data_IF_274972008384
#
_entry.id   IF_274972008384
#
_cell.length_a   1.000
_cell.length_b   1.000
_cell.length_c   1.000
_cell.angle_alpha   90.00
_cell.angle_beta   90.00
_cell.angle_gamma   90.00
#
_symmetry.space_group_name_H-M   'P 1'
#
loop_
_entity.id
_entity.type
_entity.pdbx_description
1 polymer ?
#
# COMPACT_ATOMS: atom_id res chain seq x y z
N UNK A 1 -14.31 21.23 14.83
CA UNK A 1 -14.45 19.45 14.07
C UNK A 1 -14.50 19.64 12.40
N UNK A 2 -13.38 18.20 12.05
CA UNK A 2 -13.08 18.62 10.71
C UNK A 2 -13.89 18.30 9.62
N UNK A 3 -13.60 19.54 8.57
CA UNK A 3 -14.43 18.85 7.25
C UNK A 3 -13.99 18.53 6.33
N UNK A 4 -14.34 17.32 6.24
CA UNK A 4 -13.99 16.31 5.29
C UNK A 4 -14.26 17.00 3.59
N UNK A 5 -15.36 17.56 3.25
CA UNK A 5 -14.76 18.14 1.96
C UNK A 5 -13.89 19.43 1.54
N UNK A 6 -13.29 20.19 2.80
CA UNK A 6 -12.12 20.98 3.12
C UNK A 6 -10.99 20.08 3.11
N UNK A 7 -10.79 18.96 3.53
CA UNK A 7 -9.71 18.10 3.50
C UNK A 7 -9.42 17.65 2.30
N UNK A 8 -10.50 17.05 1.96
CA UNK A 8 -10.22 16.38 0.55
C UNK A 8 -9.98 17.41 -0.63
N UNK A 9 -10.71 18.43 -0.38
CA UNK A 9 -10.27 19.73 -1.52
C UNK A 9 -8.72 20.53 -1.46
N UNK A 10 -8.29 20.06 -0.66
CA UNK A 10 -6.88 20.55 0.04
C UNK A 10 -6.21 19.85 -0.85
N UNK A 11 -6.17 18.36 -0.19
CA UNK A 11 -5.44 17.05 -1.31
C UNK A 11 -5.66 17.33 -2.96
N UNK A 12 -6.69 17.54 -3.38
CA UNK A 12 -7.15 17.49 -4.78
C UNK A 12 -6.28 18.55 -5.22
N UNK A 13 -6.61 19.46 -4.77
CA UNK A 13 -5.77 21.14 -5.58
C UNK A 13 -3.98 21.18 -4.95
N UNK A 14 -3.86 20.25 -4.01
CA UNK A 14 -2.01 19.65 -4.19
C UNK A 14 -1.60 19.28 -4.65
N UNK A 15 -2.25 17.75 -5.68
CA UNK A 15 -1.79 17.15 -6.33
C UNK A 15 -2.05 18.10 -7.66
N UNK A 16 -3.24 18.54 -8.40
CA UNK A 16 -3.31 19.16 -9.42
C UNK A 16 -1.73 20.51 -9.47
N UNK A 17 -1.72 21.41 -8.60
CA UNK A 17 -0.68 22.00 -8.23
C UNK A 17 0.64 21.21 -8.73
N UNK A 18 1.08 20.01 -8.66
CA UNK A 18 2.08 19.01 -9.42
C UNK A 18 2.47 18.91 -10.90
N UNK A 19 3.12 18.58 -11.10
CA UNK A 19 3.76 18.27 -12.55
C UNK A 19 3.04 17.17 -13.29
N UNK A 20 2.37 17.42 -14.78
CA UNK A 20 1.78 16.31 -15.07
C UNK A 20 2.48 14.71 -15.65
N UNK A 21 3.92 14.82 -14.58
CA UNK A 21 4.41 13.08 -15.02
C UNK A 21 3.83 12.58 -14.06
N UNK A 22 3.43 11.05 -14.98
CA UNK A 22 2.91 10.45 -13.91
C UNK A 22 1.56 10.27 -13.24
N UNK A 23 0.78 11.31 -14.06
CA UNK A 23 -0.34 11.21 -13.94
C UNK A 23 -1.39 9.98 -15.09
N UNK A 24 -2.43 9.59 -14.18
CA UNK A 24 -2.79 8.94 -14.87
C UNK A 24 -3.62 9.44 -16.22
N UNK A 25 -3.72 8.22 -17.76
CA UNK A 25 -4.15 8.50 -19.05
C UNK A 25 -5.45 8.55 -18.87
N UNK A 26 -6.01 9.95 -19.29
CA UNK A 26 -7.36 10.28 -19.35
C UNK A 26 -8.26 8.97 -20.09
N UNK A 27 -9.66 8.94 -19.60
CA UNK A 27 -10.44 7.39 -20.40
C UNK A 27 -9.65 6.31 -20.33
N UNK A 28 -8.45 5.66 -19.44
CA UNK A 28 -8.11 4.92 -19.81
C UNK A 28 -7.31 4.19 -18.79
N UNK A 29 -6.13 4.99 -17.82
CA UNK A 29 -5.85 4.89 -16.41
C UNK A 29 -6.61 5.68 -15.30
N UNK A 30 -6.40 4.52 -14.34
CA UNK A 30 -7.30 5.39 -13.02
C UNK A 30 -5.96 5.28 -11.62
N UNK A 31 -5.85 5.77 -10.98
CA UNK A 31 -4.91 5.54 -9.63
C UNK A 31 -6.19 6.11 -7.59
N UNK A 32 -5.36 5.94 -7.36
CA UNK A 32 -5.45 6.60 -6.13
C UNK A 32 -4.62 7.21 -5.06
N UNK A 33 -5.62 8.53 -4.36
CA UNK A 33 -4.38 9.56 -3.63
C UNK A 33 -5.01 9.22 -2.69
N UNK A 34 -3.80 9.51 -1.31
CA UNK A 34 -3.99 9.93 -0.09
C UNK A 34 -2.80 10.63 -0.05
N UNK A 35 -2.97 11.17 1.00
CA UNK A 35 -2.38 12.22 1.82
C UNK A 35 -2.40 12.47 3.24
N UNK A 36 -1.25 13.04 4.02
CA UNK A 36 -0.93 13.53 5.58
C UNK A 36 -1.37 14.96 5.81
N UNK A 37 -2.09 15.45 6.17
CA UNK A 37 -2.26 16.63 6.65
C UNK A 37 -1.92 17.24 7.78
N UNK A 38 -1.13 18.23 8.55
CA UNK A 38 -0.43 18.70 9.64
C UNK A 38 -1.91 19.74 9.79
N UNK A 39 -2.26 19.86 10.73
CA UNK A 39 -3.44 21.09 11.60
C UNK A 39 -2.57 21.37 12.71
N UNK A 40 -2.98 22.85 12.94
CA UNK A 40 -2.73 24.29 14.08
C UNK A 40 -4.23 24.33 13.96
N UNK A 41 -4.29 25.27 15.40
CA UNK A 41 -5.13 25.77 15.57
C UNK A 41 -5.54 27.03 14.93
N UNK A 42 -4.71 27.15 13.73
CA UNK A 42 -5.44 28.44 12.56
C UNK A 42 -5.72 28.16 11.26
N UNK A 43 -4.32 26.55 11.23
CA UNK A 43 -4.61 26.05 9.73
C UNK A 43 -3.87 24.64 9.07
N UNK A 44 -5.17 23.89 8.29
CA UNK A 44 -4.55 22.99 7.91
C UNK A 44 -3.78 22.74 6.58
N UNK A 45 -2.41 21.95 6.64
CA UNK A 45 -1.92 21.72 5.56
C UNK A 45 -1.67 20.31 4.90
N UNK A 46 -1.78 19.80 3.68
CA UNK A 46 -1.14 18.94 3.19
C UNK A 46 0.64 19.05 3.10
N UNK A 47 1.07 17.98 4.58
CA UNK A 47 2.44 18.13 4.14
C UNK A 47 2.82 16.70 3.59
N UNK A 48 2.07 15.91 3.00
CA UNK A 48 2.71 14.45 2.28
C UNK A 48 1.42 13.93 1.51
N UNK A 49 1.65 13.92 0.49
CA UNK A 49 0.65 13.08 -0.51
C UNK A 49 1.35 11.82 -1.84
N UNK A 50 0.60 10.72 -2.00
CA UNK A 50 0.91 9.44 -2.67
C UNK A 50 -0.36 9.26 -3.97
N UNK A 51 0.06 8.99 -4.86
CA UNK A 51 -1.01 8.30 -5.82
C UNK A 51 -0.14 7.03 -5.76
N UNK A 52 -1.26 5.72 -6.27
CA UNK A 52 -0.44 4.74 -6.94
C UNK A 52 -1.76 3.74 -6.42
N UNK A 53 -1.41 2.01 -6.87
CA UNK A 53 -2.61 0.78 -6.52
C UNK A 53 -1.33 -0.52 -6.43
N UNK A 54 -0.45 -0.29 -6.31
CA UNK A 54 0.87 -1.19 -6.92
C UNK A 54 1.67 -1.77 -6.17
N UNK A 55 2.13 -2.94 -5.62
CA UNK A 55 3.34 -3.38 -5.20
C UNK A 55 4.01 -4.29 -6.04
N UNK A 56 5.30 -4.35 -5.70
CA UNK A 56 6.21 -5.56 -6.41
C UNK A 56 5.98 -7.09 -5.63
N UNK A 57 6.53 -7.78 -6.43
CA UNK A 57 6.73 -9.11 -6.10
C UNK A 57 8.04 -9.75 -5.10
N UNK A 58 8.06 -10.47 -4.48
CA UNK A 58 8.99 -11.00 -3.52
C UNK A 58 10.34 -11.42 -4.03
N UNK A 59 10.46 -12.21 -5.56
CA UNK A 59 11.92 -11.90 -5.96
C UNK A 59 12.47 -10.27 -6.19
N UNK A 60 11.39 -9.24 -6.36
CA UNK A 60 11.89 -8.10 -6.56
C UNK A 60 12.28 -7.30 -5.36
N UNK A 61 12.14 -7.57 -4.31
CA UNK A 61 12.76 -7.22 -3.19
C UNK A 61 13.81 -6.95 -2.97
N UNK A 62 14.75 -5.65 -2.66
CA UNK A 62 16.32 -5.28 -2.89
C UNK A 62 16.44 -5.67 -1.46
N UNK A 63 17.66 -6.40 -1.21
CA UNK A 63 18.28 -6.77 -0.11
C UNK A 63 19.18 -5.56 0.44
N UNK A 64 19.76 -4.44 -0.41
CA UNK A 64 20.36 -3.18 -0.56
C UNK A 64 19.21 -1.91 0.15
N UNK A 65 17.74 -2.28 0.30
CA UNK A 65 16.65 -1.42 0.95
C UNK A 65 16.52 -0.25 -0.60
N UNK A 66 16.93 -0.65 -1.22
CA UNK A 66 17.12 0.53 -2.45
C UNK A 66 15.53 0.62 -3.37
N UNK A 67 14.96 0.01 -3.36
CA UNK A 67 13.47 -0.36 -3.99
C UNK A 67 12.44 0.05 -3.33
N UNK A 68 11.57 0.72 -3.62
CA UNK A 68 10.26 0.82 -2.93
C UNK A 68 9.36 -0.37 -2.97
N UNK A 69 9.16 -1.30 -2.05
CA UNK A 69 8.57 -2.25 -2.34
C UNK A 69 6.54 -2.13 -2.55
N UNK A 70 6.23 -0.86 -2.02
CA UNK A 70 4.51 -0.96 -2.08
C UNK A 70 4.22 0.31 -2.18
N UNK A 71 3.95 0.77 -3.54
CA UNK A 71 3.62 2.07 -4.09
C UNK A 71 1.98 2.07 -4.36
N UNK A 72 1.26 1.87 -3.40
CA UNK A 72 -0.17 2.17 -2.65
C UNK A 72 0.12 3.52 -2.25
N UNK A 73 -0.97 3.94 -2.85
CA UNK A 73 -0.96 5.78 -1.91
C UNK A 73 -1.25 6.03 -0.80
N UNK A 74 -1.70 5.31 -0.02
CA UNK A 74 -1.70 5.34 1.48
C UNK A 74 -0.27 5.24 2.34
N UNK A 75 0.65 4.99 1.49
CA UNK A 75 1.90 3.89 2.20
C UNK A 75 3.16 4.83 1.71
N UNK A 76 2.91 5.16 0.37
CA UNK A 76 3.89 6.55 -0.19
C UNK A 76 3.36 7.95 0.72
N UNK A 77 2.01 8.22 1.12
CA UNK A 77 1.67 9.56 1.67
C UNK A 77 2.43 9.58 2.96
N UNK A 78 1.99 8.16 3.89
CA UNK A 78 3.12 8.11 5.05
C UNK A 78 4.59 7.93 4.79
N UNK A 79 5.38 7.69 3.81
CA UNK A 79 6.73 7.49 3.47
C UNK A 79 7.07 9.07 3.47
N UNK A 80 6.17 9.25 2.31
CA UNK A 80 6.56 10.91 2.20
C UNK A 80 6.53 12.00 3.44
N UNK A 81 5.21 11.89 4.85
CA UNK A 81 5.66 12.00 5.85
C UNK A 81 6.17 11.82 7.28
N UNK A 82 7.07 10.77 6.70
CA UNK A 82 8.52 10.40 7.23
C UNK A 82 9.63 11.34 7.01
N UNK A 83 9.87 11.37 5.43
CA UNK A 83 10.92 12.22 5.18
C UNK A 83 10.58 13.52 5.62
N UNK A 84 9.39 14.40 5.55
CA UNK A 84 9.09 15.69 6.17
C UNK A 84 8.94 15.75 7.90
N UNK A 85 8.91 14.77 8.65
CA UNK A 85 9.12 14.47 9.81
C UNK A 85 10.88 14.74 9.96
N UNK A 86 11.52 13.96 9.22
CA UNK A 86 13.08 13.77 9.39
C UNK A 86 13.45 15.32 9.07
N UNK A 87 12.92 16.07 8.05
CA UNK A 87 13.53 17.18 7.76
C UNK A 87 13.42 18.37 9.34
N UNK A 88 11.91 17.92 8.96
CA UNK A 88 11.46 19.01 10.66
C UNK A 88 12.32 18.85 11.76
N UNK A 89 12.64 17.68 12.32
CA UNK A 89 13.57 17.26 13.60
C UNK A 89 14.57 17.73 13.31
N UNK A 90 15.87 17.48 12.16
CA UNK A 90 16.99 18.01 11.91
C UNK A 90 17.24 19.51 11.62
N UNK A 91 16.29 20.45 11.23
CA UNK A 91 15.90 21.44 11.62
C UNK A 91 15.80 22.12 12.81
N UNK A 92 14.88 21.68 13.85
CA UNK A 92 15.33 21.39 14.99
C UNK A 92 16.29 20.90 16.11
N UNK A 93 17.09 20.22 16.18
CA UNK A 93 18.34 19.58 16.46
C UNK A 93 19.25 20.65 15.97
N UNK A 94 19.25 21.13 14.77
CA UNK A 94 20.45 22.43 14.05
C UNK A 94 19.90 23.54 14.95
N UNK A 95 19.43 24.09 16.08
CA UNK A 95 18.93 25.61 16.73
C UNK A 95 17.88 26.00 15.30
N UNK A 96 17.17 25.55 13.88
CA UNK A 96 15.91 26.14 13.51
C UNK A 96 14.80 26.25 14.23
N UNK A 97 14.10 26.54 13.51
CA UNK A 97 12.56 26.72 13.98
C UNK A 97 11.84 25.20 13.21
N UNK A 98 10.99 24.53 13.87
CA UNK A 98 10.58 23.17 13.19
C UNK A 98 8.90 23.95 13.70
N UNK A 99 7.98 23.64 12.32
CA UNK A 99 6.69 23.81 12.70
C UNK A 99 5.98 22.57 13.12
N UNK A 100 6.41 21.23 14.33
CA UNK A 100 6.04 20.54 14.45
C UNK A 100 6.47 20.13 14.92
N UNK A 101 7.80 19.84 15.83
CA UNK A 101 8.40 19.55 17.14
C UNK A 101 8.66 20.80 17.96
N UNK A 102 8.62 20.41 19.52
CA UNK A 102 9.35 21.15 20.36
C UNK A 102 10.07 20.14 20.88
N UNK A 103 11.13 20.46 21.92
CA UNK A 103 11.79 19.87 23.31
C UNK A 103 10.97 19.12 24.12
N UNK A 104 11.01 17.71 24.47
CA UNK A 104 10.55 17.27 25.38
C UNK A 104 11.14 17.34 27.17
N UNK A 105 10.40 16.70 27.86
CA UNK A 105 10.98 16.70 29.55
C UNK A 105 12.12 15.56 29.59
N UNK A 106 12.00 14.55 28.65
CA UNK A 106 13.16 13.83 28.54
C UNK A 106 13.72 13.89 27.53
N UNK A 107 15.34 14.17 28.37
CA UNK A 107 16.82 14.30 27.97
C UNK A 107 16.81 13.84 26.14
N UNK A 108 16.72 14.39 24.74
CA UNK A 108 17.49 14.24 23.82
C UNK A 108 16.07 13.70 22.82
N UNK A 109 14.72 13.67 24.00
CA UNK A 109 13.52 13.24 23.09
C UNK A 109 12.38 14.75 22.57
N UNK A 110 11.53 14.56 21.76
CA UNK A 110 10.67 15.69 20.96
C UNK A 110 9.69 14.97 21.13
N UNK A 111 8.66 16.48 21.34
CA UNK A 111 7.36 16.32 20.91
C UNK A 111 6.49 16.80 20.15
N UNK A 112 5.29 16.67 19.77
CA UNK A 112 4.40 17.57 19.14
C UNK A 112 4.17 18.94 19.76
N UNK A 113 4.58 19.93 18.72
CA UNK A 113 3.96 21.52 19.03
C UNK A 113 2.63 21.23 20.12
N UNK A 114 2.11 21.91 20.78
CA UNK A 114 1.16 22.56 21.70
C UNK A 114 0.36 22.96 20.57
N UNK A 115 -1.25 21.75 20.22
CA UNK A 115 -1.96 22.43 19.45
C UNK A 115 -1.98 21.72 17.79
N UNK A 116 -0.50 20.99 17.99
CA UNK A 116 -0.41 20.36 16.32
C UNK A 116 -0.80 19.00 15.96
N UNK A 117 -1.42 18.35 14.97
CA UNK A 117 -2.07 17.18 15.27
C UNK A 117 -1.95 16.71 13.70
N UNK A 118 -1.87 15.48 12.85
CA UNK A 118 -2.42 14.87 11.76
C UNK A 118 -3.10 14.18 11.46
N UNK A 119 -3.83 14.66 10.43
CA UNK A 119 -5.20 14.20 9.85
C UNK A 119 -4.22 13.22 8.72
N UNK A 120 -5.39 11.95 8.05
CA UNK A 120 -5.27 11.32 6.60
C UNK A 120 -6.50 11.28 6.14
N UNK A 121 -6.11 11.22 4.38
CA UNK A 121 -7.09 11.32 3.76
C UNK A 121 -6.18 10.53 3.03
N UNK A 122 -7.53 9.37 2.51
CA UNK A 122 -7.39 8.67 1.19
C UNK A 122 -8.84 8.86 0.31
N UNK A 123 -8.55 8.70 -1.12
CA UNK A 123 -9.29 8.70 -1.78
C UNK A 123 -10.32 7.83 -2.24
N UNK A 124 -10.25 6.61 -1.19
CA UNK A 124 -11.09 5.13 -1.80
C UNK A 124 -10.83 4.35 -0.11
N UNK A 125 -11.51 3.79 -0.05
CA UNK A 125 -11.68 2.45 1.34
C UNK A 125 -10.55 2.24 1.31
N UNK A 126 -9.41 1.77 2.03
CA UNK A 126 -8.46 0.99 1.85
C UNK A 126 -8.15 0.04 1.78
N UNK A 127 -7.66 -0.67 0.69
CA UNK A 127 -8.03 -2.18 0.50
C UNK A 127 -7.41 -3.17 1.88
N UNK A 128 -8.39 -4.18 2.18
CA UNK A 128 -8.23 -5.26 2.83
C UNK A 128 -9.99 -5.18 3.74
N UNK A 129 -9.71 -5.05 5.34
CA UNK A 129 -10.74 -5.56 5.69
C UNK A 129 -11.68 -4.21 5.65
N UNK A 130 -11.05 -3.14 5.53
CA UNK A 130 -11.87 -1.76 5.45
C UNK A 130 -12.72 -1.90 3.70
N UNK A 131 -12.46 -3.18 2.35
CA UNK A 131 -12.26 -2.53 1.62
C UNK A 131 -13.96 -4.11 1.19
N UNK A 132 -14.09 -4.42 2.73
CA UNK A 132 -15.12 -5.82 2.68
C UNK A 132 -15.92 -5.25 3.22
N UNK A 133 -17.40 -4.56 2.45
CA UNK A 133 -18.80 -3.84 2.42
C UNK A 133 -19.87 -4.82 2.21
N UNK A 134 -20.76 -5.42 3.25
CA UNK A 134 -21.90 -5.75 2.64
C UNK A 134 -22.33 -5.47 1.87
N UNK A 135 -23.28 -6.60 0.80
CA UNK A 135 -24.02 -6.17 0.11
C UNK A 135 -25.27 -5.88 1.13
N UNK A 136 -26.46 -4.64 1.37
CA UNK A 136 -27.37 -4.33 2.08
C UNK A 136 -28.46 -4.43 0.29
N UNK A 137 -29.28 -4.68 0.22
CA UNK A 137 -30.55 -5.16 -0.69
C UNK A 137 -30.27 -3.83 -1.84
N UNK A 138 -29.97 -3.77 -3.23
CA UNK A 138 -30.24 -2.72 -4.12
C UNK A 138 -30.91 -3.78 -5.57
N UNK A 139 -32.35 -2.67 -5.66
CA UNK A 139 -33.52 -3.73 -6.45
C UNK A 139 -32.62 -3.87 -7.68
N UNK A 140 -33.22 -5.16 -8.33
CA UNK A 140 -32.34 -5.63 -9.52
C UNK A 140 -33.17 -4.82 -10.60
N UNK A 141 -32.59 -4.14 -11.49
CA UNK A 141 -32.73 -3.87 -13.01
C UNK A 141 -32.63 -4.66 -14.11
N UNK A 142 -33.48 -4.94 -14.85
CA UNK A 142 -33.58 -5.99 -16.01
C UNK A 142 -31.97 -6.19 -16.55
N UNK A 143 -31.67 -7.36 -17.16
CA UNK A 143 -30.43 -7.49 -18.34
C UNK A 143 -30.40 -8.00 -19.61
N UNK A 144 -30.51 -7.58 -20.63
CA UNK A 144 -29.97 -8.26 -22.10
C UNK A 144 -28.87 -9.62 -22.11
N UNK A 145 -29.09 -10.29 -22.84
CA UNK A 145 -28.46 -11.55 -22.73
C UNK A 145 -27.01 -10.98 -23.40
N UNK A 146 -26.18 -11.59 -22.96
CA UNK A 146 -24.94 -11.48 -23.66
C UNK A 146 -24.38 -13.00 -24.73
N UNK A 147 -24.08 -13.08 -25.69
CA UNK A 147 -23.95 -14.21 -26.63
C UNK A 147 -22.56 -14.82 -26.36
N UNK A 148 -22.32 -15.82 -26.15
CA UNK A 148 -21.17 -16.78 -25.58
C UNK A 148 -20.59 -17.70 -27.01
N UNK A 149 -19.33 -16.82 -27.36
CA UNK A 149 -18.72 -17.10 -28.34
C UNK A 149 -18.00 -18.41 -28.12
N UNK A 150 -18.71 -19.38 -28.72
CA UNK A 150 -18.11 -20.75 -28.71
C UNK A 150 -16.84 -20.84 -30.10
N UNK A 151 -15.87 -21.06 -30.01
CA UNK A 151 -15.30 -21.55 -31.06
C UNK A 151 -15.07 -22.60 -31.73
N UNK A 152 -15.20 -22.86 -33.46
CA UNK A 152 -15.19 -23.79 -34.22
C UNK A 152 -14.51 -24.03 -35.10
N UNK A 153 -13.80 -24.56 -35.46
CA UNK A 153 -12.64 -24.51 -36.82
C UNK A 153 -13.01 -24.45 -37.85
N UNK A 154 -11.67 -23.62 -38.43
CA UNK A 154 -11.73 -23.57 -40.41
C UNK A 154 -10.30 -24.32 -40.31
N UNK A 155 -10.26 -24.94 -41.44
CA UNK A 155 -9.16 -25.32 -42.42
C UNK A 155 -9.16 -25.05 -43.64
N UNK A 156 -7.89 -24.21 -43.21
CA UNK A 156 -7.74 -23.78 -44.98
C UNK A 156 -6.03 -23.92 -45.43
N UNK A 157 -5.66 -24.33 -46.36
CA UNK A 157 -4.18 -24.19 -46.68
C UNK A 157 -3.69 -23.39 -47.42
N UNK A 158 -2.48 -23.19 -47.44
CA UNK A 158 -0.81 -22.49 -48.77
C UNK A 158 -0.48 -21.81 -48.02
N UNK A 159 0.70 -21.65 -48.58
CA UNK A 159 1.96 -20.38 -48.20
C UNK A 159 3.40 -20.61 -47.57
N UNK A 160 4.25 -21.32 -48.06
CA UNK A 160 5.72 -21.28 -48.30
C UNK A 160 6.35 -20.24 -47.84
N UNK A 161 7.23 -20.59 -46.93
CA UNK A 161 8.96 -20.73 -46.88
C UNK A 161 9.54 -21.19 -46.05
N UNK A 162 10.52 -22.10 -45.94
CA UNK A 162 11.68 -21.94 -45.22
C UNK A 162 13.23 -21.51 -45.40
N UNK A 163 14.08 -21.13 -44.42
CA UNK A 163 15.52 -21.34 -44.81
C UNK A 163 16.14 -21.35 -43.26
N UNK A 164 16.14 -22.52 -42.01
CA UNK A 164 17.72 -23.18 -42.58
C UNK A 164 18.64 -22.35 -41.70
N UNK A 165 19.30 -22.79 -40.84
CA UNK A 165 20.33 -24.20 -41.48
C UNK A 165 20.45 -24.86 -39.20
N UNK A 166 20.59 -25.73 -39.34
CA UNK A 166 21.70 -26.94 -39.77
C UNK A 166 22.97 -27.15 -38.58
N UNK A 167 23.25 -28.17 -37.98
CA UNK A 167 22.78 -29.51 -38.48
C UNK A 167 23.66 -30.18 -37.12
N UNK A 168 24.28 -31.52 -36.56
CA UNK A 168 23.23 -33.14 -36.52
C UNK A 168 23.72 -33.37 -35.20
N UNK A 169 23.22 -34.90 -34.78
CA UNK A 169 23.34 -35.76 -34.88
C UNK A 169 22.75 -37.07 -34.54
N UNK A 170 22.92 -38.14 -35.27
CA UNK A 170 22.06 -39.68 -34.87
C UNK A 170 21.41 -40.38 -34.21
N UNK A 171 20.53 -40.94 -34.83
CA UNK A 171 19.44 -42.16 -34.17
C UNK A 171 19.83 -43.56 -33.85
N UNK A 172 19.26 -44.28 -34.38
CA UNK A 172 17.71 -44.82 -34.46
C UNK A 172 16.63 -45.70 -34.10
N UNK A 173 15.82 -45.78 -34.27
CA UNK A 173 14.96 -47.79 -34.41
C UNK A 173 13.39 -47.35 -34.10
N UNK A 174 12.58 -47.24 -34.99
CA UNK A 174 11.40 -47.97 -35.51
C UNK A 174 10.63 -49.15 -34.54
N UNK A 175 9.37 -48.88 -34.89
CA UNK A 175 8.07 -49.90 -34.97
C UNK A 175 7.40 -49.66 -33.83
N UNK A 176 5.96 -49.30 -33.59
CA UNK A 176 4.68 -50.23 -34.33
C UNK A 176 4.15 -51.16 -33.33
N UNK A 177 3.41 -51.27 -32.94
CA UNK A 177 1.77 -51.00 -33.49
C UNK A 177 0.59 -50.90 -32.73
N UNK A 178 -0.27 -50.66 -33.19
CA UNK A 178 -1.66 -50.60 -32.80
C UNK A 178 -2.91 -51.94 -32.23
N UNK A 179 -3.56 -51.85 -31.58
CA UNK A 179 -4.39 -53.16 -31.64
C UNK A 179 -5.33 -53.50 -30.23
N UNK A 180 -7.19 -53.28 -29.64
CA UNK A 180 -7.79 -52.99 -30.53
C UNK A 180 -9.25 -52.57 -29.76
N UNK A 181 -10.42 -52.47 -30.45
CA UNK A 181 -11.85 -52.15 -29.95
C UNK A 181 -12.30 -53.63 -29.49
N UNK A 182 -13.94 -53.85 -29.13
CA UNK A 182 -14.74 -52.50 -28.90
C UNK A 182 -15.60 -52.55 -27.78
N UNK A 183 -16.73 -51.75 -27.83
CA UNK A 183 -17.83 -51.65 -28.08
C UNK A 183 -18.91 -52.26 -26.55
N UNK A 184 -19.95 -52.14 -26.43
CA UNK A 184 -21.21 -50.81 -27.08
C UNK A 184 -22.08 -50.53 -25.66
N UNK A 185 -22.77 -49.52 -25.48
CA UNK A 185 -23.99 -48.95 -24.74
C UNK A 185 -24.47 -47.79 -24.59
N UNK A 186 -25.91 -47.53 -24.29
CA UNK A 186 -26.33 -46.19 -23.92
C UNK A 186 -26.75 -45.57 -22.37
N UNK A 187 -26.42 -44.95 -21.98
CA UNK A 187 -28.40 -44.83 -21.18
C UNK A 187 -28.38 -43.37 -21.07
N UNK A 188 -29.05 -42.57 -20.87
CA UNK A 188 -29.67 -41.05 -20.99
C UNK A 188 -29.97 -41.17 -19.54
N UNK A 189 -29.14 -39.99 -18.92
CA UNK A 189 -30.06 -39.02 -17.49
C UNK A 189 -29.86 -37.42 -18.18
N UNK A 190 -30.64 -36.29 -17.30
CA UNK A 190 -31.71 -35.48 -18.06
C UNK A 190 -31.04 -34.43 -16.34
N UNK A 191 -29.61 -34.67 -16.67
CA UNK A 191 -29.15 -33.43 -15.45
C UNK A 191 -29.56 -32.22 -16.04
N UNK A 192 -30.16 -31.06 -15.54
CA UNK A 192 -31.09 -30.19 -15.21
C UNK A 192 -29.74 -29.33 -15.12
N UNK A 193 -28.70 -28.42 -15.27
CA UNK A 193 -27.75 -27.73 -15.02
C UNK A 193 -28.36 -26.38 -14.75
N UNK A 194 -28.50 -26.41 -13.62
CA UNK A 194 -28.93 -24.78 -12.72
C UNK A 194 -27.81 -24.26 -13.16
N UNK A 195 -28.31 -22.80 -13.07
CA UNK A 195 -27.28 -21.70 -13.88
C UNK A 195 -26.74 -21.18 -12.58
N UNK A 196 -25.67 -21.30 -12.54
CA UNK A 196 -24.97 -20.51 -11.31
C UNK A 196 -25.37 -19.13 -11.14
N UNK A 197 -25.52 -18.73 -10.29
CA UNK A 197 -25.75 -17.02 -10.31
C UNK A 197 -24.71 -16.51 -9.96
N UNK A 198 -24.47 -15.52 -11.20
CA UNK A 198 -22.67 -14.81 -10.61
C UNK A 198 -22.87 -13.54 -9.95
N UNK A 199 -22.90 -13.77 -9.05
CA UNK A 199 -22.41 -12.20 -7.81
C UNK A 199 -21.86 -10.95 -8.42
N UNK A 200 -22.62 -9.76 -8.59
CA UNK A 200 -21.82 -8.59 -8.86
C UNK A 200 -20.23 -8.76 -8.41
N UNK A 201 -19.81 -8.40 -9.16
CA UNK A 201 -17.74 -8.37 -9.16
C UNK A 201 -17.83 -7.01 -7.76
N UNK A 202 -18.31 -6.23 -7.28
CA UNK A 202 -18.18 -4.76 -7.22
C UNK A 202 -17.94 -4.64 -5.78
N UNK A 203 -17.38 -5.33 -5.07
CA UNK A 203 -17.23 -5.40 -3.18
C UNK A 203 -16.74 -6.07 -3.13
N UNK A 204 -15.81 -7.12 -3.55
CA UNK A 204 -14.87 -8.17 -3.63
C UNK A 204 -13.48 -7.70 -3.24
N UNK A 205 -12.70 -7.99 -2.76
CA UNK A 205 -11.49 -7.42 -2.40
C UNK A 205 -10.45 -8.39 -2.81
N UNK A 206 -9.37 -7.53 -3.85
CA UNK A 206 -7.86 -7.90 -3.97
C UNK A 206 -7.50 -8.55 -3.10
N UNK A 207 -7.19 -8.22 -2.03
CA UNK A 207 -6.76 -8.70 -0.97
C UNK A 207 -6.41 -10.28 -0.30
N UNK A 208 -5.52 -10.76 -0.35
CA UNK A 208 -5.80 -12.70 0.20
C UNK A 208 -5.22 -12.38 1.83
N UNK A 209 -6.27 -13.55 2.43
CA UNK A 209 -6.04 -13.35 4.05
C UNK A 209 -4.29 -14.03 3.47
N UNK A 210 -3.88 -13.38 4.98
CA UNK A 210 -2.07 -14.27 5.03
C UNK A 210 -2.68 -15.62 5.56
N UNK A 211 -1.49 -16.75 4.71
CA UNK A 211 -1.37 -18.03 5.52
C UNK A 211 -1.24 -18.08 6.86
N UNK A 212 -1.64 -19.14 7.34
CA UNK A 212 -1.71 -19.43 8.72
C UNK A 212 -3.50 -19.31 9.33
N UNK A 213 -3.96 -18.24 9.19
CA UNK A 213 -5.32 -18.29 9.50
C UNK A 213 -6.60 -18.31 8.46
N UNK A 214 -7.45 -17.89 8.90
CA UNK A 214 -8.96 -18.11 8.28
C UNK A 214 -8.86 -17.68 7.11
N UNK A 215 -9.60 -18.46 5.91
CA UNK A 215 -9.48 -18.41 4.24
C UNK A 215 -10.44 -17.64 3.91
N UNK A 216 -10.63 -16.84 3.26
CA UNK A 216 -12.03 -16.76 2.86
C UNK A 216 -13.05 -17.73 2.51
N UNK A 217 -14.48 -17.96 2.95
CA UNK A 217 -14.95 -19.25 3.02
C UNK A 217 -15.59 -18.74 1.19
N UNK A 218 -15.66 -18.28 0.71
CA UNK A 218 -16.08 -18.09 -0.85
C UNK A 218 -17.78 -18.19 -1.01
N UNK A 219 -18.44 -17.91 -0.05
CA UNK A 219 -19.62 -18.53 -0.26
C UNK A 219 -20.52 -16.84 -0.73
N UNK A 220 -22.18 -16.85 -1.21
CA UNK A 220 -22.35 -16.03 -2.21
C UNK A 220 -22.70 -14.81 -1.04
N UNK A 221 -22.93 -13.57 -1.49
CA UNK A 221 -22.91 -12.38 -0.72
C UNK A 221 -22.21 -11.99 0.06
N UNK A 222 -22.82 -12.02 1.67
CA UNK A 222 -21.65 -11.36 2.76
C UNK A 222 -20.92 -12.97 2.97
N UNK A 223 -20.92 -13.75 2.71
CA UNK A 223 -20.32 -15.04 3.07
C UNK A 223 -19.04 -14.99 2.53
N UNK A 224 -18.64 -14.59 1.29
CA UNK A 224 -17.64 -13.83 0.21
C UNK A 224 -16.11 -14.28 1.13
N UNK A 225 -16.25 -13.54 2.14
CA UNK A 225 -14.72 -12.85 2.69
C UNK A 225 -15.01 -13.22 4.32
N UNK A 226 -14.20 -13.53 5.22
CA UNK A 226 -13.51 -13.31 6.62
C UNK A 226 -12.96 -11.60 6.58
N UNK A 227 -13.78 -11.77 7.76
CA UNK A 227 -13.92 -10.57 8.24
C UNK A 227 -12.19 -10.07 9.33
N UNK A 228 -12.01 -9.15 9.45
CA UNK A 228 -11.06 -8.69 10.74
C UNK A 228 -9.68 -9.37 10.64
N UNK A 229 -9.12 -10.60 9.96
CA UNK A 229 -8.32 -11.10 9.02
C UNK A 229 -7.53 -10.10 8.60
N UNK A 230 -5.91 -10.71 8.71
CA UNK A 230 -4.51 -9.96 8.37
C UNK A 230 -4.35 -10.69 6.39
N UNK A 231 -4.02 -9.57 5.98
CA UNK A 231 -4.29 -9.69 4.42
C UNK A 231 -3.34 -8.78 3.19
N UNK A 232 -2.64 -9.99 2.51
CA UNK A 232 -1.67 -9.30 1.65
C UNK A 232 -2.72 -9.22 0.23
N UNK A 233 -1.62 -7.95 -0.09
CA UNK A 233 -1.96 -7.10 -1.18
C UNK A 233 -1.80 -8.18 -2.68
N UNK A 234 -2.55 -7.98 -3.54
CA UNK A 234 -2.21 -8.66 -4.90
C UNK A 234 -0.75 -8.19 -5.34
N UNK A 235 0.30 -8.76 -5.85
CA UNK A 235 0.89 -8.93 -6.27
C UNK A 235 1.14 -8.40 -7.73
N UNK A 236 2.10 -8.29 -8.66
CA UNK A 236 2.33 -8.06 -10.46
C UNK A 236 2.75 -9.28 -10.74
N UNK A 237 1.92 -10.23 -10.86
CA UNK A 237 1.45 -11.71 -11.35
C UNK A 237 2.73 -12.54 -9.73
N UNK A 238 3.95 -12.69 -9.40
CA UNK A 238 4.48 -12.79 -8.30
C UNK A 238 3.84 -12.49 -6.63
N UNK A 239 3.35 -13.15 -5.78
CA UNK A 239 2.70 -12.63 -4.76
C UNK A 239 3.83 -11.84 -3.63
N UNK A 240 3.06 -10.64 -3.15
CA UNK A 240 3.89 -9.83 -2.39
C UNK A 240 3.63 -9.85 -1.02
N UNK A 241 4.83 -9.47 0.00
CA UNK A 241 4.64 -9.57 0.96
C UNK A 241 4.20 -8.33 1.88
N UNK A 242 3.86 -7.64 0.93
CA UNK A 242 3.20 -6.39 1.58
C UNK A 242 1.66 -6.60 2.04
N UNK A 243 1.57 -6.51 3.11
CA UNK A 243 -0.04 -6.62 3.52
C UNK A 243 -0.66 -5.06 2.90
N UNK A 244 -1.79 -5.09 3.70
CA UNK A 244 -3.32 -4.34 3.18
C UNK A 244 -2.86 -3.02 3.74
N UNK A 245 -3.16 -2.30 3.10
CA UNK A 245 -3.38 -1.09 3.89
C UNK A 245 -4.31 -0.58 5.28
N UNK A 246 -5.40 -1.54 4.97
CA UNK A 246 -6.15 -1.58 6.39
C UNK A 246 -5.53 -2.04 7.40
N UNK A 247 -4.66 -3.12 7.21
CA UNK A 247 -3.76 -3.46 8.38
C UNK A 247 -2.70 -2.70 8.74
N UNK A 248 -1.81 -2.28 7.81
CA UNK A 248 -1.12 -0.87 8.14
C UNK A 248 -1.35 0.24 8.58
N UNK A 249 -2.52 0.72 8.27
CA UNK A 249 -3.12 1.62 9.19
C UNK A 249 -3.66 1.27 10.68
N UNK A 250 -4.03 0.34 11.05
CA UNK A 250 -4.32 -0.67 12.21
C UNK A 250 -2.93 -0.56 12.82
N UNK A 251 -2.03 -0.82 12.19
CA UNK A 251 -0.80 -1.20 12.81
C UNK A 251 -0.51 0.63 13.29
N UNK A 252 -0.42 1.04 13.01
CA UNK A 252 0.20 2.53 13.10
C UNK A 252 -1.36 3.43 13.67
N UNK A 253 -1.96 3.21 13.92
CA UNK A 253 -3.38 3.50 15.73
C UNK A 253 -2.58 3.07 16.60
N UNK A 254 -2.04 1.81 16.86
CA UNK A 254 -0.93 1.14 17.85
C UNK A 254 0.17 1.91 17.80
N UNK A 255 1.45 1.83 17.20
CA UNK A 255 2.46 1.97 17.03
C UNK A 255 2.80 3.82 16.94
N UNK A 256 1.82 3.89 16.29
CA UNK A 256 1.97 5.62 15.52
C UNK A 256 2.78 5.33 14.19
N UNK A 257 2.15 6.28 13.27
CA UNK A 257 3.04 6.37 11.74
C UNK A 257 4.42 6.62 11.68
N UNK A 258 5.27 7.27 12.56
CA UNK A 258 6.36 7.67 12.20
C UNK A 258 7.45 6.19 12.08
N UNK A 259 7.13 5.65 13.36
CA UNK A 259 7.96 3.96 12.78
C UNK A 259 9.13 4.34 13.76
N UNK A 260 9.81 3.34 13.84
CA UNK A 260 11.07 2.89 14.85
C UNK A 260 12.17 3.91 14.72
N UNK A 261 12.43 4.13 13.76
CA UNK A 261 13.72 5.01 13.67
C UNK A 261 13.06 6.23 14.26
N UNK A 262 12.35 7.10 13.88
CA UNK A 262 11.73 8.43 14.28
C UNK A 262 12.02 8.14 16.05
N UNK A 263 11.07 7.04 16.45
CA UNK A 263 10.99 7.15 17.53
C UNK A 263 11.87 6.80 18.63
N UNK A 264 13.00 6.79 18.30
CA UNK A 264 14.16 7.07 18.84
C UNK A 264 14.24 8.69 19.53
N UNK A 265 14.00 9.31 18.62
CA UNK A 265 14.03 10.96 19.22
C UNK A 265 12.12 11.62 19.83
N UNK A 266 12.09 10.89 19.38
CA UNK A 266 10.29 10.98 20.01
C UNK A 266 9.72 10.94 21.61
N UNK A 267 9.20 11.61 22.16
CA UNK A 267 8.35 11.14 23.95
C UNK A 267 7.13 10.08 23.30
N UNK A 268 6.33 10.44 22.86
CA UNK A 268 5.20 10.06 22.20
C UNK A 268 5.12 9.75 21.11
N UNK A 269 4.26 8.51 20.08
CA UNK A 269 3.84 7.90 19.25
C UNK A 269 3.20 8.84 18.03
N UNK A 270 3.35 8.90 17.30
CA UNK A 270 2.37 10.22 16.53
C UNK A 270 1.27 9.53 15.44
N UNK A 271 0.24 9.59 15.99
CA UNK A 271 -1.12 9.05 15.45
C UNK A 271 -1.79 10.19 14.51
N UNK A 272 -2.65 9.41 13.81
CA UNK A 272 -3.51 10.02 12.77
C UNK A 272 -4.87 10.56 13.74
N UNK A 273 -5.44 11.73 14.03
CA UNK A 273 -6.79 12.11 14.84
C UNK A 273 -7.64 11.61 14.21
N UNK A 274 -7.96 12.23 12.73
CA UNK A 274 -9.08 12.05 11.99
C UNK A 274 -8.74 11.03 10.44
N UNK A 275 -8.94 9.58 10.34
CA UNK A 275 -8.95 9.63 8.90
C UNK A 275 -10.22 9.95 8.13
N UNK A 276 -9.96 10.47 6.94
CA UNK A 276 -10.94 11.03 6.11
C UNK A 276 -10.80 9.88 4.79
N UNK A 277 -12.13 9.28 4.44
CA UNK A 277 -12.43 8.78 2.98
C UNK A 277 -13.15 9.39 1.94
N UNK A 278 -12.52 9.62 0.79
CA UNK A 278 -13.26 10.19 -0.27
C UNK A 278 -14.58 9.54 -0.45
N UNK A 279 -15.32 10.33 -1.88
CA UNK A 279 -16.18 9.77 -2.55
C UNK A 279 -16.27 8.21 -2.73
N UNK A 280 -16.30 7.28 -2.21
CA UNK A 280 -16.22 5.78 -2.99
C UNK A 280 -17.52 4.92 -2.44
N UNK A 281 -17.59 3.43 -2.30
CA UNK A 281 -18.22 2.79 -1.45
C UNK A 281 -17.76 2.76 -0.33
N UNK A 282 -18.47 2.96 1.15
CA UNK A 282 -18.29 3.49 2.07
C UNK A 282 -19.20 2.52 3.19
N UNK A 283 -18.90 1.79 4.14
CA UNK A 283 -19.97 1.77 5.49
C UNK A 283 -19.22 2.19 6.56
N UNK A 284 -19.40 3.06 7.86
CA UNK A 284 -19.47 2.85 9.08
C UNK A 284 -18.87 2.35 9.60
N UNK A 285 -19.43 1.41 9.77
CA UNK A 285 -19.37 -0.28 10.69
C UNK A 285 -18.21 -0.99 9.84
N UNK A 286 -18.33 -0.93 8.77
CA UNK A 286 -16.80 -1.93 8.13
C UNK A 286 -15.75 -0.72 8.09
N UNK A 287 -15.77 0.45 8.63
CA UNK A 287 -14.42 1.27 8.29
C UNK A 287 -13.91 1.42 10.18
N UNK A 288 -15.28 1.23 11.28
CA UNK A 288 -14.59 0.91 12.51
C UNK A 288 -14.69 -0.38 12.98
N UNK A 289 -15.00 -1.94 12.47
CA UNK A 289 -14.57 -3.06 12.28
C UNK A 289 -13.10 -2.80 12.07
N UNK A 290 -12.74 -2.06 10.98
CA UNK A 290 -11.54 -2.43 10.29
C UNK A 290 -10.08 -1.12 10.87
N UNK A 291 -10.43 -0.29 11.56
CA UNK A 291 -9.27 0.64 12.00
C UNK A 291 -9.69 0.94 13.25
N UNK A 292 -10.43 0.83 14.46
CA UNK A 292 -11.36 0.82 15.79
C UNK A 292 -11.51 -0.02 16.52
N UNK A 293 -12.02 -1.15 16.32
CA UNK A 293 -12.71 -2.40 17.09
C UNK A 293 -10.83 -2.84 17.16
N UNK A 294 -10.90 -3.78 15.79
CA UNK A 294 -9.74 -4.81 15.59
C UNK A 294 -8.56 -4.45 16.64
N UNK A 295 -8.33 -3.77 17.04
CA UNK A 295 -7.23 -3.03 17.80
C UNK A 295 -7.38 -2.84 19.41
N UNK A 296 -8.74 -2.40 19.66
CA UNK A 296 -9.72 -1.81 21.06
C UNK A 296 -9.29 -2.65 22.05
N UNK A 297 -8.67 -4.11 22.03
CA UNK A 297 -8.34 -4.89 23.43
C UNK A 297 -6.46 -5.16 23.32
N UNK A 298 -6.06 -4.07 22.61
CA UNK A 298 -4.35 -4.01 23.05
C UNK A 298 -3.93 -3.48 24.45
N UNK A 299 -3.55 -4.16 25.14
CA UNK A 299 -2.99 -4.01 26.36
C UNK A 299 -1.33 -3.75 26.65
N UNK A 300 -0.95 -3.29 27.41
CA UNK A 300 0.63 -3.59 28.05
C UNK A 300 1.53 -2.45 27.08
N UNK A 301 1.39 -2.06 26.77
CA UNK A 301 1.77 -0.70 25.97
C UNK A 301 2.92 -0.05 26.63
N UNK A 302 3.97 0.34 26.06
CA UNK A 302 5.05 1.26 26.70
C UNK A 302 4.90 2.45 26.82
N UNK A 303 5.30 3.39 27.90
CA UNK A 303 5.24 4.82 28.08
C UNK A 303 5.48 5.37 26.47
N UNK A 304 4.80 6.48 26.13
CA UNK A 304 4.17 7.18 25.18
C UNK A 304 3.89 6.03 24.10
N UNK A 305 3.17 5.32 24.03
CA UNK A 305 2.21 4.17 23.10
C UNK A 305 1.12 4.07 23.42
N UNK A 306 -0.14 4.38 23.14
CA UNK A 306 -1.39 3.62 23.37
C UNK A 306 -2.30 3.12 22.07
N UNK A 307 -3.69 2.73 22.44
CA UNK A 307 -4.14 2.00 21.54
C UNK A 307 -4.77 3.63 21.11
N UNK A 308 -4.48 4.73 19.78
CA UNK A 308 -5.14 5.92 19.53
C UNK A 308 -6.34 5.69 18.08
N UNK A 309 -7.58 5.54 18.46
CA UNK A 309 -8.47 5.17 17.02
C UNK A 309 -8.56 6.75 17.16
N UNK A 310 -8.64 6.75 15.21
CA UNK A 310 -9.03 7.93 14.44
C UNK A 310 -10.51 8.31 14.60
N UNK A 311 -11.25 9.30 14.56
CA UNK A 311 -12.39 9.71 13.88
C UNK A 311 -12.36 9.33 12.85
N UNK A 312 -13.48 8.90 12.49
CA UNK A 312 -13.74 8.37 10.84
C UNK A 312 -14.48 8.90 9.90
N UNK A 313 -14.32 10.11 8.62
CA UNK A 313 -14.98 10.98 8.28
C UNK A 313 -15.38 10.56 6.71
N UNK A 314 -16.78 10.88 5.61
CA UNK A 314 -16.42 10.59 4.75
C UNK A 314 -16.46 11.74 4.01
N UNK A 315 -15.97 12.36 2.77
CA UNK A 315 -16.02 13.24 1.62
C UNK A 315 -17.02 12.88 0.68
N UNK A 316 -17.83 14.21 0.57
CA UNK A 316 -18.53 14.11 -0.70
C UNK A 316 -18.18 13.80 -1.88
N UNK A 317 -16.63 14.76 -1.98
CA UNK A 317 -16.06 15.39 -3.40
C UNK A 317 -15.21 13.91 -4.25
N UNK A 318 -15.44 13.96 -5.06
CA UNK A 318 -14.99 12.71 -6.17
C UNK A 318 -13.72 13.00 -6.80
N UNK A 319 -12.68 11.76 -6.49
CA UNK A 319 -11.83 11.64 -7.08
C UNK A 319 -11.61 11.81 -8.52
N UNK A 320 -10.71 12.73 -9.68
CA UNK A 320 -11.16 13.26 -10.62
C UNK A 320 -10.53 11.64 -11.46
N UNK A 321 -9.56 10.98 -11.07
CA UNK A 321 -8.47 9.58 -11.51
C UNK A 321 -9.16 8.56 -10.74
N UNK A 322 -10.35 8.83 -10.05
CA UNK A 322 -11.02 7.26 -9.73
C UNK A 322 -10.96 6.33 -10.72
N UNK A 323 -11.35 5.28 -10.51
CA UNK A 323 -12.22 4.10 -11.77
C UNK A 323 -13.46 4.56 -11.82
N UNK A 324 -13.93 4.82 -11.15
CA UNK A 324 -15.72 5.33 -11.83
C UNK A 324 -15.59 6.93 -12.55
N UNK A 325 -14.90 7.51 -12.27
CA UNK A 325 -14.72 9.07 -13.61
C UNK A 325 -13.73 8.29 -14.48
N UNK A 326 -12.73 7.34 -14.50
CA UNK A 326 -12.54 7.00 -15.17
C UNK A 326 -13.10 6.03 -16.63
N UNK A 327 -14.24 5.51 -16.50
CA UNK A 327 -15.07 4.68 -17.03
C UNK A 327 -16.30 5.87 -17.28
N UNK A 328 -16.20 6.87 -16.66
CA UNK A 328 -17.58 7.44 -17.12
C UNK A 328 -16.98 8.62 -18.45
N UNK A 329 -15.71 8.66 -18.58
CA UNK A 329 -14.85 9.31 -19.42
C UNK A 329 -13.89 8.51 -20.38
N UNK A 330 -14.38 6.96 -20.74
CA UNK A 330 -14.18 6.03 -21.70
C UNK A 330 -14.12 6.50 -22.60
N UNK A 331 -13.84 5.99 -23.63
CA UNK A 331 -13.81 5.66 -25.09
C UNK A 331 -13.21 4.27 -25.66
N UNK A 332 -14.32 3.75 -26.69
CA UNK A 332 -13.92 2.22 -26.74
C UNK A 332 -12.98 2.23 -27.52
N UNK A 333 -12.16 3.68 -28.06
CA UNK A 333 -10.53 3.56 -28.89
C UNK A 333 -9.64 3.25 -28.13
N UNK A 334 -9.70 3.62 -26.89
CA UNK A 334 -8.27 3.97 -25.57
C UNK A 334 -8.53 1.97 -25.03
N UNK A 335 -9.10 1.05 -25.83
CA UNK A 335 -8.90 -0.39 -25.26
C UNK A 335 -8.52 -0.53 -24.03
N UNK A 336 -8.31 -1.46 -23.04
CA UNK A 336 -8.80 -1.44 -21.70
C UNK A 336 -8.43 -0.75 -20.55
N UNK A 337 -9.32 -0.26 -19.86
CA UNK A 337 -9.01 0.79 -18.27
C UNK A 337 -8.23 -0.33 -17.62
N UNK A 338 -7.51 -0.02 -17.17
CA UNK A 338 -6.13 -0.21 -16.43
C UNK A 338 -5.99 0.48 -15.09
N UNK A 339 -5.17 0.41 -13.93
CA UNK A 339 -4.86 1.13 -12.80
C UNK A 339 -3.65 1.12 -13.45
N UNK A 340 -2.88 2.83 -13.31
CA UNK A 340 -1.95 3.43 -13.55
C UNK A 340 -0.67 2.76 -13.10
N UNK A 341 0.67 2.71 -14.26
CA UNK A 341 1.63 2.10 -13.64
C UNK A 341 2.23 2.58 -12.81
N UNK A 342 2.46 4.32 -12.64
CA UNK A 342 2.66 4.70 -12.12
C UNK A 342 2.68 5.07 -10.56
N UNK A 343 3.16 5.50 -9.69
CA UNK A 343 3.28 6.20 -8.33
C UNK A 343 3.62 8.05 -7.85
N UNK A 344 2.81 8.76 -8.34
CA UNK A 344 3.74 9.85 -7.82
C UNK A 344 3.92 10.26 -6.08
N UNK A 345 4.58 10.35 -6.06
CA UNK A 345 5.04 11.31 -4.58
C UNK A 345 5.04 12.89 -4.03
N UNK A 346 4.50 13.69 -3.58
CA UNK A 346 5.13 14.70 -2.74
C UNK A 346 5.21 14.93 -1.37
N UNK A 347 5.92 15.66 -0.72
CA UNK A 347 5.85 15.78 0.41
C UNK A 347 6.79 17.53 0.72
N UNK A 348 6.23 18.00 2.15
CA UNK A 348 6.46 19.39 1.98
C UNK A 348 8.20 19.82 2.39
N UNK A 349 9.54 19.55 1.70
CA UNK A 349 10.23 19.67 1.89
C UNK A 349 11.42 20.40 0.97
N UNK A 350 12.25 20.99 1.36
CA UNK A 350 12.60 22.23 0.49
C UNK A 350 13.72 21.74 -0.49
N UNK A 351 14.00 20.21 -0.72
CA UNK A 351 14.35 19.70 -1.76
C UNK A 351 13.99 18.44 -2.31
N UNK A 352 13.77 18.54 -3.53
CA UNK A 352 13.29 17.82 -4.57
C UNK A 352 11.69 16.52 -3.68
N UNK A 353 10.97 17.93 -3.57
CA UNK A 353 9.95 17.10 -2.73
C UNK A 353 9.14 16.77 -3.82
N UNK A 354 9.02 16.08 -5.05
CA UNK A 354 8.29 15.63 -6.08
C UNK A 354 8.89 14.14 -6.37
N UNK A 355 8.83 13.12 -6.33
CA UNK A 355 9.06 11.97 -6.73
C UNK A 355 7.97 11.11 -8.10
N UNK A 356 8.66 10.40 -8.63
CA UNK A 356 7.60 9.86 -9.53
C UNK A 356 8.04 8.71 -9.80
N UNK A 357 7.65 7.37 -8.89
CA UNK A 357 7.64 5.60 -9.45
C UNK A 357 7.28 5.00 -10.14
N UNK A 358 7.94 3.65 -11.03
CA UNK A 358 7.70 2.51 -11.03
C UNK A 358 8.39 1.40 -10.96
N UNK A 359 6.91 0.50 -11.19
CA UNK A 359 8.01 -0.77 -10.09
C UNK A 359 8.83 -0.47 -9.00
N UNK A 360 8.89 0.48 -8.50
CA UNK A 360 10.04 0.75 -7.20
C UNK A 360 10.88 1.19 -7.43
N UNK A 361 11.43 2.05 -8.51
CA UNK A 361 12.42 2.55 -8.89
C UNK A 361 11.75 4.03 -9.38
N UNK A 362 12.62 5.28 -9.47
CA UNK A 362 12.36 6.32 -10.48
C UNK A 362 11.50 6.07 -11.51
N UNK A 363 10.69 6.75 -12.30
CA UNK A 363 10.31 6.74 -13.60
C UNK A 363 11.26 6.84 -14.63
N UNK A 364 11.39 5.68 -15.50
CA UNK A 364 11.98 6.26 -16.59
C UNK A 364 13.34 5.52 -16.25
N UNK A 365 13.78 4.71 -15.59
CA UNK A 365 14.78 4.30 -14.79
C UNK A 365 14.70 3.18 -15.84
N UNK A 366 16.50 2.94 -17.10
CA UNK A 366 16.50 2.40 -18.11
C UNK A 366 17.69 1.03 -16.96
N UNK A 367 18.08 -0.90 -17.39
CA UNK A 367 18.27 -1.37 -17.03
C UNK A 367 19.89 -1.03 -16.65
N UNK A 368 20.72 -0.31 -16.77
CA UNK A 368 22.15 0.55 -16.92
C UNK A 368 22.36 1.31 -15.77
N UNK A 369 21.34 1.70 -15.12
CA UNK A 369 21.50 2.82 -14.03
C UNK A 369 20.55 2.40 -12.24
N UNK A 370 20.45 0.73 -12.69
CA UNK A 370 19.76 0.64 -11.55
C UNK A 370 20.62 -0.22 -10.52
N UNK A 371 20.51 -0.14 -9.13
CA UNK A 371 21.78 -0.05 -7.73
C UNK A 371 22.24 1.28 -7.71
N UNK A 372 22.00 2.85 -8.62
CA UNK A 372 22.99 3.92 -8.34
C UNK A 372 22.08 4.51 -7.83
N UNK A 373 22.04 5.53 -7.30
CA UNK A 373 21.18 6.82 -6.46
C UNK A 373 20.17 7.24 -7.56
N UNK A 374 20.61 7.31 -9.04
CA UNK A 374 19.89 7.95 -9.78
C UNK A 374 18.87 7.17 -9.65
N UNK A 375 18.42 5.76 -9.60
CA UNK A 375 17.28 4.81 -9.57
C UNK A 375 16.52 4.85 -8.85
N UNK A 376 17.10 5.40 -7.22
CA UNK A 376 16.65 5.14 -6.34
C UNK A 376 15.23 6.29 -6.07
N UNK A 377 14.17 5.74 -5.48
CA UNK A 377 13.20 6.77 -4.88
C UNK A 377 13.87 7.20 -3.45
N UNK A 378 13.68 8.47 -3.41
CA UNK A 378 13.71 9.37 -2.03
C UNK A 378 13.69 8.85 -1.02
N UNK A 379 12.13 7.98 -1.49
CA UNK A 379 11.17 7.31 -0.28
C UNK A 379 11.54 5.76 -0.13
N UNK A 380 12.53 5.67 -0.73
CA UNK A 380 13.25 3.57 -0.26
C UNK A 380 13.04 3.79 0.96
N UNK A 381 14.06 2.59 1.58
CA UNK A 381 14.38 2.86 2.85
C UNK A 381 15.53 3.06 3.23
N UNK A 382 16.46 2.96 2.28
CA UNK A 382 17.77 3.45 1.99
C UNK A 382 17.84 4.86 1.93
N UNK A 383 17.20 5.57 0.90
CA UNK A 383 16.91 7.06 1.34
C UNK A 383 16.80 7.79 2.56
N UNK A 384 15.49 6.84 3.21
CA UNK A 384 15.16 7.34 4.35
C UNK A 384 16.09 7.12 5.74
N UNK A 385 16.52 6.18 5.58
CA UNK A 385 17.46 5.69 6.25
C UNK A 385 19.28 6.58 6.44
N UNK A 386 19.55 6.91 5.23
CA UNK A 386 20.22 8.14 5.06
C UNK A 386 19.65 9.49 5.69
N UNK A 387 18.67 9.89 5.56
CA UNK A 387 17.74 11.23 5.88
C UNK A 387 17.86 10.88 7.49
N UNK A 388 18.19 9.25 8.08
CA UNK A 388 17.52 9.55 9.40
C UNK A 388 19.16 9.77 10.36
N UNK A 389 20.18 8.86 9.36
CA UNK A 389 21.56 8.96 10.03
C UNK A 389 22.17 10.55 9.35
N UNK A 390 21.71 11.43 8.58
CA UNK A 390 22.35 13.14 8.74
C UNK A 390 21.53 13.12 9.89
N UNK A 391 20.27 13.45 10.39
CA UNK A 391 19.44 13.91 11.95
C UNK A 391 20.27 13.32 12.96
N UNK A 392 21.08 12.40 13.05
CA UNK A 392 21.85 11.34 13.95
C UNK A 392 23.07 12.28 14.14
N UNK A 393 23.68 12.15 12.90
CA UNK A 393 25.23 13.14 13.04
C UNK A 393 24.66 15.03 13.22
N UNK A 394 24.01 15.45 12.81
CA UNK A 394 23.56 16.90 13.02
C UNK A 394 22.82 16.91 14.42
N UNK A 395 22.71 15.79 15.34
CA UNK A 395 22.13 15.85 16.83
C UNK A 395 24.16 16.04 17.55
N UNK A 396 24.04 16.86 18.51
CA UNK A 396 24.89 16.87 19.17
C UNK A 396 25.11 15.96 20.08
N UNK A 397 26.40 15.38 20.51
CA UNK A 397 26.67 14.16 21.12
C UNK A 397 25.53 14.21 22.61
N UNK A 398 25.64 14.60 23.35
CA UNK A 398 24.97 15.12 24.61
C UNK A 398 23.18 15.12 24.70
N UNK A 399 22.89 15.29 23.35
CA UNK A 399 21.89 15.96 23.06
C UNK A 399 20.98 14.53 22.43
N UNK A 400 22.29 13.44 22.07
CA UNK A 400 21.37 12.55 21.14
C UNK A 400 20.54 10.97 22.37
N UNK A 401 19.58 11.13 21.90
CA UNK A 401 18.84 10.33 22.65
C UNK A 401 19.40 8.94 23.17
N UNK A 402 19.31 8.37 24.63
CA UNK A 402 19.73 7.23 24.65
C UNK A 402 20.46 6.13 23.83
N UNK A 403 18.91 5.44 23.13
CA UNK A 403 18.89 4.60 22.28
C UNK A 403 20.67 4.66 21.48
N UNK A 404 20.96 5.97 20.92
CA UNK A 404 21.32 6.11 19.98
C UNK A 404 23.09 6.29 20.47
N UNK A 405 23.45 6.26 21.48
CA UNK A 405 24.54 6.62 22.01
C UNK A 405 25.58 5.46 22.25
N UNK A 406 25.32 4.27 21.87
CA UNK A 406 26.08 2.95 21.63
C UNK A 406 26.28 3.23 20.01
N UNK A 407 27.93 2.50 20.36
CA UNK A 407 28.75 2.61 19.45
C UNK A 407 28.56 1.57 18.40
N UNK A 408 27.26 0.06 18.44
CA UNK A 408 27.31 -1.16 18.00
C UNK A 408 26.13 -0.96 17.16
N UNK A 409 25.68 0.03 16.97
CA UNK A 409 24.87 0.22 15.38
C UNK A 409 24.90 0.35 14.20
N UNK A 410 25.01 -0.56 12.95
CA UNK A 410 25.81 -0.26 11.73
C UNK A 410 25.01 -0.52 11.35
N UNK A 411 23.94 -1.18 10.97
CA UNK A 411 22.52 -1.45 9.99
C UNK A 411 21.47 -1.15 9.93
N UNK A 412 20.54 -0.86 9.07
CA UNK A 412 19.00 -0.61 9.47
C UNK A 412 18.74 -1.05 9.89
N UNK A 413 18.61 -2.33 10.42
CA UNK A 413 17.74 -3.35 11.12
C UNK A 413 18.75 -2.82 12.65
N UNK A 414 20.19 -2.50 13.10
CA UNK A 414 20.48 -2.69 14.42
C UNK A 414 19.62 -1.00 15.07
N UNK A 415 19.82 0.05 14.28
CA UNK A 415 18.75 1.19 14.77
C UNK A 415 17.40 0.57 14.77
N UNK A 416 16.83 -0.17 13.95
CA UNK A 416 15.37 -0.02 14.30
C UNK A 416 15.26 -1.12 15.80
N UNK A 417 16.03 -2.00 16.01
CA UNK A 417 15.84 -2.35 17.08
C UNK A 417 16.61 -1.88 18.32
N UNK A 418 17.47 -0.99 18.15
CA UNK A 418 17.63 -0.17 19.85
C UNK A 418 16.69 0.93 19.50
N UNK A 419 15.40 1.38 19.27
CA UNK A 419 13.95 1.71 19.82
C UNK A 419 13.27 0.70 19.92
N UNK A 420 13.84 0.37 21.90
CA UNK A 420 13.17 -0.75 22.57
C UNK A 420 12.05 -1.00 22.76
N UNK A 421 11.19 0.69 23.19
CA UNK A 421 10.17 0.52 23.34
C UNK A 421 8.92 0.80 22.16
N UNK A 422 9.45 0.94 21.12
CA UNK A 422 9.05 0.73 19.66
C UNK A 422 8.59 -0.67 19.33
N UNK A 423 10.05 -1.66 19.45
CA UNK A 423 9.82 -2.96 19.64
C UNK A 423 8.83 -3.61 20.77
N UNK A 424 9.25 -3.11 21.85
CA UNK A 424 7.86 -3.80 22.87
C UNK A 424 6.26 -3.45 22.44
N UNK A 425 6.47 -2.06 21.89
CA UNK A 425 4.83 -1.89 21.53
C UNK A 425 4.34 -2.84 20.43
N UNK A 426 5.24 -3.14 19.37
CA UNK A 426 4.96 -3.79 18.40
C UNK A 426 5.16 -5.61 18.71
N UNK A 427 5.61 -6.01 20.00
CA UNK A 427 5.21 -7.18 20.67
C UNK A 427 4.11 -7.59 20.67
N UNK A 428 3.51 -6.41 21.84
CA UNK A 428 2.12 -6.35 22.09
C UNK A 428 1.21 -6.74 21.34
N UNK A 429 1.20 -5.75 20.43
CA UNK A 429 0.57 -5.39 19.12
C UNK A 429 0.72 -6.94 18.15
N UNK A 430 1.42 -7.50 18.14
CA UNK A 430 1.87 -8.66 17.53
C UNK A 430 1.23 -9.71 18.25
N UNK A 431 1.46 -10.18 19.68
CA UNK A 431 0.88 -11.39 20.31
C UNK A 431 -1.10 -11.00 20.21
N UNK A 432 -1.53 -9.76 20.34
CA UNK A 432 -2.57 -9.84 21.24
C UNK A 432 -3.85 -9.82 19.65
N UNK A 433 -3.44 -9.25 18.87
CA UNK A 433 -3.91 -8.74 17.43
C UNK A 433 -3.35 -9.09 16.28
N UNK A 434 -1.66 -9.30 16.15
CA UNK A 434 -1.73 -9.39 14.74
C UNK A 434 -0.15 -10.59 14.73
N UNK A 435 -0.93 -11.94 14.91
CA UNK A 435 -0.12 -13.29 15.25
C UNK A 435 0.46 -13.60 14.09
N UNK A 436 -0.41 -12.95 13.07
CA UNK A 436 0.49 -13.91 11.15
C UNK A 436 1.21 -12.40 10.24
N UNK A 437 1.45 -11.31 11.35
CA UNK A 437 2.01 -10.40 11.02
C UNK A 437 3.36 -10.91 9.85
N UNK A 438 3.40 -10.92 8.33
CA UNK A 438 4.37 -11.47 7.82
C UNK A 438 6.18 -11.15 8.48
N UNK A 439 6.82 -11.44 9.06
CA UNK A 439 8.58 -11.30 9.19
C UNK A 439 9.29 -11.30 8.08
N UNK A 440 9.81 -9.87 7.70
CA UNK A 440 10.60 -10.11 6.48
C UNK A 440 11.57 -10.80 6.66
N UNK A 441 12.61 -10.86 5.98
CA UNK A 441 13.94 -11.63 5.66
C UNK A 441 14.78 -10.96 6.04
N UNK A 442 15.32 -11.34 7.33
CA UNK A 442 16.48 -10.50 8.23
C UNK A 442 17.44 -9.57 6.94
N UNK A 443 17.65 -10.72 5.90
CA UNK A 443 19.16 -10.28 4.73
C UNK A 443 17.97 -8.86 4.13
N UNK A 444 16.96 -8.50 3.62
CA UNK A 444 16.31 -7.37 3.74
C UNK A 444 16.53 -5.79 4.25
N UNK A 445 17.03 -6.01 5.40
CA UNK A 445 17.51 -4.72 6.44
C UNK A 445 18.32 -4.67 7.07
N UNK A 446 19.60 -5.75 6.50
CA UNK A 446 21.22 -5.97 7.18
C UNK A 446 21.75 -4.69 6.01
N UNK A 447 21.09 -3.84 5.51
CA UNK A 447 21.99 -2.58 4.52
C UNK A 447 22.72 -1.60 5.35
N UNK A 448 23.56 -0.98 4.93
CA UNK A 448 23.73 0.38 5.72
C UNK A 448 23.31 1.90 5.49
#
# INVERSE_FOLDING_TARGET
>A
MADADEIARLCYARLEALPRRGRPEAGREWSLLAAVLQTDSVKTEVVSLGTGTKCIGQSHMSPNGDVLNDSHAEIIARRGCIRYLLQQLHRAVSGGHSSVFCPSEEQGKWRLQPGVSFLFFTSHTPCGDASIIPMTDSPSLPRPPVASVKGREGTGAGGDLKRKSEVPSEGPHTKLARVDKPGDGRDEDRGQRRHKNIIPLKFITGAKCVPGGAADPLQPGTGYHSTGVLRVKPGRGEPTLSLSCTDKLSRWAVLGFQGALLSHYLQEALYFSTVVVGKCPYSKEVMHRALVTRCSHVTDLPAGFSVSPPELLQSSLEFRFSQAQTELQHQATQGRISPCGAAISWCNVAEQPVDVTANGYKHGVTKKVVGTAKSRSLLCKLELFHSFLSLVSATEPSARPRSLRSSELRTYWDYKQASSSYQQAWQQLHSQAFPLWPRSDRKLLLFH
#
